data_IF_960675896574
#
_entry.id   IF_960675896574
#
_cell.length_a   1.000
_cell.length_b   1.000
_cell.length_c   1.000
_cell.angle_alpha   90.00
_cell.angle_beta   90.00
_cell.angle_gamma   90.00
#
_symmetry.space_group_name_H-M   'P 1'
#
loop_
_entity.id
_entity.type
_entity.pdbx_description
1 polymer ?
#
# COMPACT_ATOMS: atom_id res chain seq x y z
N UNK A 1 1.35 12.19 -4.39
CA UNK A 1 1.85 11.16 -3.36
C UNK A 1 3.23 11.50 -2.93
N UNK A 2 4.25 11.78 -4.01
CA UNK A 2 5.81 12.19 -3.83
C UNK A 2 5.82 13.98 -3.25
N UNK A 3 4.92 14.81 -3.34
CA UNK A 3 5.16 15.45 -2.52
C UNK A 3 4.94 15.80 -1.21
N UNK A 4 3.49 14.62 -0.73
CA UNK A 4 3.36 14.21 0.68
C UNK A 4 4.23 13.77 1.34
N UNK A 5 5.18 12.90 0.94
CA UNK A 5 6.18 12.17 1.37
C UNK A 5 7.51 13.18 1.68
N UNK A 6 7.70 13.78 1.25
CA UNK A 6 8.50 15.19 1.17
C UNK A 6 8.28 15.78 2.46
N UNK A 7 7.16 16.08 2.33
CA UNK A 7 6.32 16.80 3.08
C UNK A 7 6.29 16.03 4.87
N UNK A 8 6.20 15.14 5.20
CA UNK A 8 6.72 13.96 6.14
C UNK A 8 7.78 14.42 6.53
N UNK A 9 8.49 13.66 5.55
CA UNK A 9 10.30 13.90 6.12
C UNK A 9 10.88 15.44 6.53
N UNK A 10 10.55 16.03 5.89
CA UNK A 10 10.91 17.74 6.45
C UNK A 10 10.42 18.33 7.29
N UNK A 11 9.15 17.68 7.77
CA UNK A 11 8.85 17.46 9.68
C UNK A 11 9.00 16.39 10.69
N UNK A 12 10.16 15.53 10.00
CA UNK A 12 10.60 14.99 11.16
C UNK A 12 11.88 15.64 11.22
N UNK A 13 12.24 15.84 10.06
CA UNK A 13 14.17 16.53 10.26
C UNK A 13 14.09 17.69 11.01
N UNK A 14 12.66 18.60 10.75
CA UNK A 14 12.42 19.71 11.41
C UNK A 14 12.19 19.47 13.12
N UNK A 15 11.58 18.22 13.66
CA UNK A 15 11.12 17.77 14.80
C UNK A 15 12.20 17.80 15.45
N UNK A 16 13.39 16.89 14.92
CA UNK A 16 14.88 16.37 15.46
C UNK A 16 15.61 17.52 15.74
N UNK A 17 15.68 18.63 14.39
CA UNK A 17 16.20 20.04 15.23
C UNK A 17 15.90 20.68 16.28
N UNK A 18 14.79 20.42 16.57
CA UNK A 18 14.17 21.17 17.60
C UNK A 18 14.64 20.29 18.98
N UNK A 19 14.71 19.35 19.09
CA UNK A 19 14.46 18.08 20.28
C UNK A 19 13.41 18.13 20.49
N UNK A 20 12.72 18.30 19.49
CA UNK A 20 11.03 17.96 19.58
C UNK A 20 10.32 16.33 19.84
N UNK A 21 9.31 15.61 20.44
CA UNK A 21 9.29 14.46 20.22
C UNK A 21 8.90 13.92 18.76
N UNK A 22 9.16 12.98 18.70
CA UNK A 22 8.82 12.13 17.24
C UNK A 22 7.61 12.75 16.66
N UNK A 23 7.35 13.28 15.33
CA UNK A 23 5.65 13.12 15.24
C UNK A 23 5.26 11.71 15.04
N UNK A 24 4.30 12.20 15.06
CA UNK A 24 3.03 10.32 14.52
C UNK A 24 2.81 10.64 13.23
N UNK A 25 4.02 9.46 12.99
CA UNK A 25 4.14 9.45 10.96
C UNK A 25 3.42 8.30 10.20
N UNK A 26 2.51 7.65 11.39
CA UNK A 26 1.50 6.79 10.54
C UNK A 26 0.90 7.07 9.43
N UNK A 27 0.43 6.49 8.53
CA UNK A 27 -0.36 6.67 6.61
C UNK A 27 -1.16 5.99 6.83
N UNK A 28 -2.41 6.08 5.93
CA UNK A 28 -3.29 5.81 4.83
C UNK A 28 -3.34 5.99 3.45
N UNK A 29 -3.13 4.78 3.51
CA UNK A 29 -3.24 4.55 1.68
C UNK A 29 -4.65 4.21 1.01
N UNK A 30 -5.02 5.04 0.36
CA UNK A 30 -6.03 4.89 0.00
C UNK A 30 -6.07 4.74 -1.58
N UNK A 31 -7.09 3.88 -2.45
CA UNK A 31 -7.11 3.31 -3.51
C UNK A 31 -7.19 1.96 -4.27
N UNK A 32 -7.31 1.91 -5.54
CA UNK A 32 -7.55 0.49 -6.03
C UNK A 32 -6.56 -0.86 -6.22
N UNK A 33 -7.10 -1.96 -6.19
CA UNK A 33 -5.89 -2.64 -6.37
C UNK A 33 -5.09 -2.19 -7.40
N UNK A 34 -3.81 -2.20 -7.21
CA UNK A 34 -2.66 -2.53 -8.40
C UNK A 34 -1.99 -0.90 -8.77
N UNK A 35 -2.30 0.20 -7.68
CA UNK A 35 -2.33 1.00 -7.99
C UNK A 35 -0.56 1.87 -7.17
N UNK A 36 -0.26 1.10 -6.93
CA UNK A 36 1.03 1.24 -6.41
C UNK A 36 1.62 1.24 -4.71
N UNK A 37 0.32 1.22 -4.11
CA UNK A 37 0.61 1.02 -3.08
C UNK A 37 1.67 0.52 -1.66
N UNK A 38 1.58 -0.81 -2.56
CA UNK A 38 2.89 -1.35 -1.65
C UNK A 38 4.29 -1.19 -2.08
N UNK A 39 4.47 -0.58 -3.70
CA UNK A 39 5.28 0.04 -4.16
C UNK A 39 5.85 1.57 -3.33
N UNK A 40 4.91 1.95 -3.15
CA UNK A 40 5.64 3.19 -2.58
C UNK A 40 5.79 3.37 -1.15
N UNK A 41 4.93 1.91 -0.67
CA UNK A 41 4.96 1.92 1.34
C UNK A 41 6.49 1.47 1.38
N UNK A 42 6.95 0.53 0.63
CA UNK A 42 8.52 0.17 0.42
C UNK A 42 9.93 1.71 0.33
N UNK A 43 9.10 2.13 -0.94
CA UNK A 43 10.08 3.08 -1.20
C UNK A 43 10.38 3.73 0.32
N UNK A 44 8.94 4.46 0.88
CA UNK A 44 9.22 5.29 2.12
C UNK A 44 10.05 4.55 3.18
N UNK A 45 10.07 3.31 3.15
CA UNK A 45 10.38 2.69 4.58
C UNK A 45 12.36 2.66 4.31
N UNK A 46 12.78 2.91 2.76
CA UNK A 46 14.18 3.23 2.69
C UNK A 46 13.90 4.56 2.66
N UNK A 47 13.62 5.32 2.40
CA UNK A 47 13.87 6.76 2.73
C UNK A 47 13.72 7.20 4.21
N UNK A 48 12.99 6.87 4.84
CA UNK A 48 13.10 6.65 6.29
C UNK A 48 13.98 6.47 6.88
N UNK A 49 14.83 5.00 6.27
CA UNK A 49 16.15 4.53 7.18
C UNK A 49 16.96 5.61 6.78
N UNK A 50 17.00 5.72 5.07
CA UNK A 50 18.17 6.71 4.92
C UNK A 50 18.31 7.96 5.62
N UNK A 51 17.47 8.58 5.81
CA UNK A 51 17.01 10.03 6.93
C UNK A 51 17.07 9.68 8.34
N UNK A 52 17.76 8.24 8.40
CA UNK A 52 17.78 7.78 10.05
C UNK A 52 16.88 8.08 10.38
N UNK A 53 15.18 7.92 10.32
CA UNK A 53 14.12 7.76 11.08
C UNK A 53 14.25 6.78 11.46
N UNK A 54 13.90 5.33 10.76
CA UNK A 54 13.91 4.63 11.11
C UNK A 54 15.49 3.43 11.31
N UNK A 55 15.76 2.73 12.16
CA UNK A 55 17.16 2.01 12.50
C UNK A 55 17.00 1.07 11.56
N UNK A 56 15.97 -0.14 11.36
CA UNK A 56 16.39 -0.93 10.61
C UNK A 56 15.96 -0.66 8.70
N UNK A 57 14.70 0.05 8.65
CA UNK A 57 13.93 0.31 7.30
C UNK A 57 13.37 -1.28 6.77
N UNK A 58 13.48 -2.16 7.46
CA UNK A 58 12.56 -3.53 6.98
C UNK A 58 11.20 -2.98 6.80
N UNK A 59 10.49 -4.11 5.97
CA UNK A 59 9.42 -3.78 5.42
C UNK A 59 8.46 -4.95 5.89
N UNK A 60 7.65 -4.93 6.36
CA UNK A 60 6.97 -6.72 7.04
C UNK A 60 5.30 -6.18 6.44
N UNK A 61 4.96 -7.11 5.53
CA UNK A 61 3.95 -6.72 4.97
C UNK A 61 2.51 -7.93 5.21
N UNK A 62 1.75 -7.45 5.83
CA UNK A 62 0.31 -8.01 6.45
C UNK A 62 -0.85 -7.66 5.84
N UNK A 63 -2.09 -8.67 6.12
CA UNK A 63 -3.16 -8.23 5.85
C UNK A 63 -3.81 -8.33 6.72
N UNK A 64 -4.85 -7.47 7.41
CA UNK A 64 -5.91 -7.14 8.03
C UNK A 64 -5.90 -8.27 9.29
N UNK A 65 -6.62 -9.45 8.41
CA UNK A 65 -6.56 -10.82 9.02
C UNK A 65 -5.34 -11.55 10.10
N UNK A 66 -4.66 -11.12 9.43
CA UNK A 66 -3.44 -11.42 9.96
C UNK A 66 -2.80 -11.30 11.42
N UNK A 67 -3.42 -9.95 11.74
CA UNK A 67 -3.59 -9.56 13.08
C UNK A 67 -4.48 -10.11 14.16
N UNK A 68 -5.16 -10.61 13.57
CA UNK A 68 -6.56 -11.50 13.87
C UNK A 68 -6.12 -12.91 14.11
N UNK A 69 -6.21 -13.67 15.75
CA UNK A 69 -6.04 -14.86 16.43
C UNK A 69 -7.07 -15.79 16.04
N UNK A 70 -6.98 -16.97 16.10
CA UNK A 70 -7.70 -18.01 15.83
C UNK A 70 -9.14 -18.55 16.89
N UNK A 71 -8.12 -18.39 18.04
CA UNK A 71 -8.96 -18.35 19.38
C UNK A 71 -8.92 -17.14 20.19
N UNK A 72 -10.33 -17.29 21.11
CA UNK A 72 -9.99 -16.09 21.97
C UNK A 72 -8.89 -16.29 22.84
N UNK A 73 -8.15 -14.82 23.24
CA UNK A 73 -7.22 -14.47 23.78
C UNK A 73 -5.89 -14.32 22.45
N UNK A 74 -5.85 -14.95 21.60
CA UNK A 74 -4.63 -15.23 21.14
C UNK A 74 -4.50 -13.89 20.06
N UNK A 75 -5.60 -12.94 19.51
CA UNK A 75 -5.42 -11.89 18.81
C UNK A 75 -4.31 -10.65 19.29
N UNK A 76 -4.58 -9.86 20.69
CA UNK A 76 -3.95 -9.56 21.50
C UNK A 76 -2.24 -9.59 20.98
N UNK A 77 -1.70 -10.78 21.54
CA UNK A 77 -0.35 -11.73 21.83
C UNK A 77 -0.14 -11.46 19.96
N UNK A 78 -0.96 -12.07 19.26
CA UNK A 78 -0.34 -12.10 17.61
C UNK A 78 0.26 -10.81 17.28
N UNK A 79 -1.46 -10.16 17.43
CA UNK A 79 -1.31 -8.17 16.98
C UNK A 79 0.14 -7.90 17.51
N UNK A 80 0.65 -8.13 18.86
CA UNK A 80 2.11 -7.01 19.67
C UNK A 80 3.29 -8.46 18.88
N UNK A 81 2.95 -9.13 18.42
CA UNK A 81 4.49 -9.84 18.22
C UNK A 81 4.51 -9.49 16.68
N UNK A 82 3.76 -8.90 15.66
CA UNK A 82 3.71 -8.86 14.20
C UNK A 82 4.16 -7.16 14.43
N UNK A 83 3.45 -6.11 15.64
CA UNK A 83 4.23 -4.81 15.49
C UNK A 83 5.60 -5.07 16.38
N UNK A 84 5.88 -6.08 16.97
CA UNK A 84 7.59 -6.18 17.63
C UNK A 84 8.43 -6.48 16.53
N UNK A 85 8.35 -7.45 15.64
CA UNK A 85 8.88 -7.81 14.44
C UNK A 85 9.26 -6.65 13.46
N UNK A 86 8.40 -5.61 13.73
CA UNK A 86 8.39 -4.79 12.49
C UNK A 86 9.22 -3.21 13.50
N UNK A 87 9.82 -3.28 14.89
CA UNK A 87 10.45 -2.35 15.17
C UNK A 87 11.40 -1.75 14.32
N UNK A 88 11.95 -0.48 14.45
CA UNK A 88 13.01 0.04 13.59
C UNK A 88 12.62 0.08 11.92
N UNK A 89 11.12 -0.53 11.83
CA UNK A 89 10.76 -0.67 10.22
C UNK A 89 9.58 -0.44 9.64
N UNK A 90 9.00 -0.34 8.68
CA UNK A 90 7.55 -0.30 8.41
C UNK A 90 6.75 -1.70 8.41
N UNK A 91 5.50 -1.14 8.83
CA UNK A 91 4.29 -2.41 9.50
C UNK A 91 3.68 -1.68 8.02
N UNK A 92 3.46 -2.56 6.97
CA UNK A 92 2.40 -2.33 6.26
C UNK A 92 0.86 -3.68 6.45
N UNK A 93 0.00 -2.67 6.45
CA UNK A 93 -0.84 -3.57 6.75
C UNK A 93 -2.52 -3.45 5.81
N UNK A 94 -2.49 -4.35 4.39
CA UNK A 94 -3.18 -4.39 3.36
C UNK A 94 -4.63 -5.17 3.03
N UNK A 95 -5.74 -4.22 3.48
CA UNK A 95 -6.83 -4.80 3.26
C UNK A 95 -7.23 -4.80 5.01
N UNK A 96 -6.46 -3.43 5.36
CA UNK A 96 -6.97 -2.89 7.01
C UNK A 96 -8.68 -2.87 7.32
N UNK A 97 -9.14 -2.83 6.29
CA UNK A 97 -10.43 -2.78 7.00
C UNK A 97 -11.20 -3.44 6.74
N UNK A 98 -10.78 -4.84 6.61
CA UNK A 98 -10.73 -6.45 6.99
C UNK A 98 -11.23 -6.61 8.57
N UNK A 99 -10.24 -5.84 9.62
CA UNK A 99 -10.07 -5.92 11.08
C UNK A 99 -11.80 -5.02 11.21
N UNK A 100 -12.25 -4.73 10.63
CA UNK A 100 -13.44 -3.90 10.55
C UNK A 100 -14.59 -4.25 10.00
N UNK A 101 -15.93 -5.50 10.11
CA UNK A 101 -17.02 -5.99 9.31
C UNK A 101 -17.98 -5.00 9.11
N UNK A 102 -18.35 -4.20 10.42
CA UNK A 102 -19.24 -3.43 10.75
C UNK A 102 -20.47 -4.36 11.12
N UNK A 103 -21.47 -3.34 11.69
CA UNK A 103 -23.08 -4.00 12.23
C UNK A 103 -23.03 -4.71 13.60
N UNK A 104 -24.14 -4.83 14.46
CA UNK A 104 -24.15 -5.81 15.64
C UNK A 104 -23.53 -6.84 15.76
N UNK A 105 -22.54 -7.93 15.12
CA UNK A 105 -21.76 -8.78 15.43
C UNK A 105 -20.21 -8.26 15.06
N UNK A 106 -19.88 -6.91 14.86
CA UNK A 106 -18.34 -6.61 15.21
C UNK A 106 -17.52 -7.90 15.06
N UNK A 107 -16.61 -8.06 15.00
CA UNK A 107 -15.74 -8.99 14.62
C UNK A 107 -15.01 -8.62 15.95
N UNK A 108 -14.90 -9.30 17.41
CA UNK A 108 -14.58 -8.46 18.41
C UNK A 108 -12.72 -8.82 19.00
N UNK A 109 -12.12 -9.75 17.66
CA UNK A 109 -10.81 -9.95 17.42
C UNK A 109 -10.54 -9.01 16.76
N UNK A 110 -11.16 -8.31 15.60
CA UNK A 110 -10.83 -7.52 14.73
C UNK A 110 -10.53 -5.95 15.88
N UNK A 111 -11.47 -5.81 16.71
CA UNK A 111 -11.42 -4.92 17.53
C UNK A 111 -10.45 -4.68 18.48
N UNK A 112 -9.98 -6.06 19.28
CA UNK A 112 -8.73 -6.23 19.74
C UNK A 112 -7.63 -6.25 19.22
N UNK A 113 -7.61 -6.63 17.97
CA UNK A 113 -6.46 -6.38 17.22
C UNK A 113 -6.24 -4.43 17.04
N UNK A 114 -7.33 -3.75 16.87
CA UNK A 114 -6.99 -2.44 16.30
C UNK A 114 -6.45 -2.08 17.79
N UNK A 115 -6.91 -2.35 18.74
CA UNK A 115 -6.95 -1.34 20.80
C UNK A 115 -5.50 -1.56 20.57
N UNK A 116 -4.93 -2.97 20.94
CA UNK A 116 -3.26 -3.53 20.70
C UNK A 116 -2.58 -2.46 20.20
N UNK A 117 -2.68 -2.85 18.33
CA UNK A 117 -2.39 -1.77 17.56
C UNK A 117 -2.10 -0.10 17.80
N UNK A 118 -3.31 0.55 18.19
CA UNK A 118 -3.09 1.54 18.82
C UNK A 118 -2.09 1.98 20.57
N UNK A 119 -1.79 0.79 20.97
CA UNK A 119 -1.11 1.39 22.08
C UNK A 119 0.02 0.50 21.56
N UNK A 120 0.55 -0.29 20.13
CA UNK A 120 1.84 -0.42 19.84
C UNK A 120 2.31 0.78 18.93
N UNK A 121 1.62 1.80 18.46
CA UNK A 121 1.65 2.56 17.85
C UNK A 121 1.90 3.70 18.71
N UNK A 122 1.75 4.09 19.89
CA UNK A 122 1.80 5.20 20.80
C UNK A 122 3.16 4.84 21.63
N UNK A 123 3.42 3.59 21.95
CA UNK A 123 4.49 3.50 22.63
C UNK A 123 5.78 3.11 21.98
N UNK A 124 5.95 2.67 20.46
CA UNK A 124 6.97 2.84 19.80
C UNK A 124 6.64 4.12 18.44
N UNK A 125 6.34 5.22 19.06
CA UNK A 125 6.02 6.62 18.12
C UNK A 125 7.45 6.54 16.80
N UNK A 126 8.90 6.77 17.72
CA UNK A 126 9.84 6.85 16.90
C UNK A 126 10.73 5.21 16.07
N UNK A 127 10.17 4.28 16.77
CA UNK A 127 10.65 3.20 16.01
C UNK A 127 9.61 1.97 15.33
N UNK A 128 8.37 3.05 14.98
CA UNK A 128 7.59 1.79 14.13
C UNK A 128 6.76 2.96 13.57
N UNK A 129 6.36 2.46 12.15
CA UNK A 129 6.19 3.25 11.25
C UNK A 129 4.51 2.53 10.40
N UNK A 130 3.16 2.41 11.12
CA UNK A 130 2.03 1.73 10.70
C UNK A 130 2.16 2.23 9.26
N UNK A 131 1.40 1.64 8.49
CA UNK A 131 1.11 2.03 7.12
C UNK A 131 -0.03 1.23 6.49
N UNK A 132 -1.44 1.94 6.90
CA UNK A 132 -2.67 0.63 6.42
C UNK A 132 -3.15 1.11 4.87
N UNK A 133 -3.71 -0.05 4.55
CA UNK A 133 -3.77 0.43 3.07
C UNK A 133 -5.20 -0.58 2.57
N UNK A 134 -5.69 0.01 1.77
CA UNK A 134 -7.36 -0.37 1.32
C UNK A 134 -7.84 0.55 0.65
N UNK A 135 -9.78 -0.06 0.00
CA UNK A 135 -10.05 1.46 -0.62
C UNK A 135 -10.63 1.81 0.27
N UNK A 136 -11.25 3.45 -0.24
CA UNK A 136 -10.95 4.57 0.26
C UNK A 136 -12.73 4.58 1.11
N UNK A 137 -13.58 3.76 0.99
CA UNK A 137 -15.37 3.90 1.35
C UNK A 137 -15.26 2.99 2.83
N UNK A 138 -14.34 1.65 2.37
CA UNK A 138 -13.73 0.68 3.38
C UNK A 138 -13.19 1.47 4.97
N UNK A 139 -11.83 1.79 4.18
CA UNK A 139 -11.16 2.07 5.07
C UNK A 139 -11.82 3.58 5.89
N UNK A 140 -12.22 4.52 5.18
CA UNK A 140 -13.34 5.95 5.88
C UNK A 140 -14.45 5.04 7.07
N UNK A 141 -14.98 3.76 6.55
CA UNK A 141 -15.43 3.46 7.53
C UNK A 141 -15.04 3.00 8.79
N UNK A 142 -13.72 1.88 8.90
CA UNK A 142 -12.75 1.76 9.39
C UNK A 142 -12.27 2.47 10.72
N UNK A 143 -11.81 3.98 9.96
CA UNK A 143 -11.39 5.01 10.81
C UNK A 143 -12.41 5.48 11.84
N UNK A 144 -13.88 5.90 10.96
CA UNK A 144 -15.09 6.36 11.85
C UNK A 144 -15.35 5.57 12.54
N UNK A 145 -15.49 4.78 12.63
CA UNK A 145 -15.90 3.68 14.16
C UNK A 145 -14.55 3.42 15.04
N UNK A 146 -13.08 3.75 14.76
CA UNK A 146 -12.10 3.86 15.78
C UNK A 146 -11.39 5.13 15.61
N UNK A 147 -12.11 6.54 16.57
CA UNK A 147 -11.77 7.68 16.90
C UNK A 147 -9.84 7.54 16.54
N UNK A 148 -9.70 6.52 17.94
CA UNK A 148 -8.49 6.42 18.65
C UNK A 148 -7.62 6.24 17.74
N UNK A 149 -7.61 5.20 16.26
CA UNK A 149 -7.06 4.83 15.46
C UNK A 149 -6.40 6.10 13.81
N UNK A 150 -7.83 6.81 14.05
CA UNK A 150 -7.98 7.60 13.07
C UNK A 150 -6.80 9.29 13.82
N UNK A 151 -7.02 9.44 14.92
CA UNK A 151 -6.22 10.12 15.33
C UNK A 151 -4.65 10.18 15.65
N UNK A 152 -4.42 8.46 15.16
CA UNK A 152 -2.61 8.26 15.23
C UNK A 152 -2.45 8.08 13.70
N UNK A 153 -3.30 8.20 13.06
CA UNK A 153 -2.98 8.07 11.29
C UNK A 153 -2.89 9.53 10.20
N UNK A 154 -2.63 10.25 10.92
CA UNK A 154 -2.84 11.55 10.62
C UNK A 154 -2.32 12.04 8.56
N UNK A 155 -1.37 11.15 7.83
CA UNK A 155 -1.17 11.16 6.68
C UNK A 155 -2.00 10.39 5.73
N UNK A 156 -2.94 11.01 4.80
CA UNK A 156 -3.93 10.04 3.79
C UNK A 156 -2.93 10.41 2.84
N UNK A 157 -2.68 9.65 2.08
CA UNK A 157 -2.01 9.49 0.88
C UNK A 157 -3.16 8.90 -0.37
N UNK A 158 -3.46 9.71 -1.29
CA UNK A 158 -4.34 8.53 -2.52
C UNK A 158 -3.76 8.34 -3.53
N UNK A 159 -4.31 7.17 -4.04
CA UNK A 159 -4.14 6.42 -4.99
C UNK A 159 -4.93 6.06 -6.25
N UNK A 160 -5.01 7.72 -7.14
CA UNK A 160 -5.97 7.35 -8.13
C UNK A 160 -5.72 6.16 -9.05
N UNK A 161 -6.48 5.75 -9.83
CA UNK A 161 -6.25 5.23 -11.43
C UNK A 161 -5.33 5.23 -12.18
N UNK A 162 -4.71 4.77 -12.48
CA UNK A 162 -3.71 5.40 -13.60
C UNK A 162 -4.62 5.74 -15.32
N UNK A 163 -4.09 6.81 -15.65
CA UNK A 163 -4.58 6.86 -16.95
C UNK A 163 -4.06 6.28 -18.07
N UNK A 164 -4.67 6.24 -19.15
CA UNK A 164 -3.94 5.56 -20.11
C UNK A 164 -2.69 5.59 -20.61
N UNK A 165 -2.27 7.08 -20.24
CA UNK A 165 -0.74 6.99 -20.70
C UNK A 165 0.52 6.28 -19.47
N UNK A 166 -0.14 6.64 -18.25
CA UNK A 166 0.44 5.47 -17.34
C UNK A 166 0.64 4.29 -17.79
N UNK A 167 -0.79 3.53 -17.63
CA UNK A 167 -1.21 2.27 -18.03
C UNK A 167 0.16 1.77 -19.06
N UNK A 168 0.01 2.54 -20.45
CA UNK A 168 0.88 2.24 -21.72
C UNK A 168 2.10 2.43 -20.97
N UNK A 169 2.76 3.61 -20.21
CA UNK A 169 4.22 3.35 -20.11
C UNK A 169 4.37 2.09 -18.46
N UNK A 170 3.26 1.71 -17.72
CA UNK A 170 4.10 0.49 -17.18
C UNK A 170 3.94 -0.36 -18.22
N UNK A 171 2.99 -1.00 -19.34
CA UNK A 171 3.16 -2.10 -20.20
C UNK A 171 4.74 -1.92 -20.97
N UNK A 172 5.59 -0.61 -21.44
CA UNK A 172 6.14 -0.24 -22.02
C UNK A 172 7.32 -0.84 -21.50
N UNK A 173 7.19 -0.51 -19.92
CA UNK A 173 8.13 -0.81 -19.18
C UNK A 173 8.55 -2.13 -18.30
N UNK A 174 7.12 -2.78 -18.59
CA UNK A 174 7.57 -4.76 -19.02
C UNK A 174 8.25 -5.29 -19.71
N UNK A 175 8.39 -4.40 -20.94
CA UNK A 175 8.51 -4.67 -22.15
C UNK A 175 10.59 -4.89 -22.33
N UNK A 176 10.27 -3.44 -21.14
CA UNK A 176 12.05 -3.25 -21.70
C UNK A 176 13.25 -4.54 -21.07
N UNK A 177 13.91 -4.90 -21.65
CA UNK A 177 15.04 -5.48 -21.16
C UNK A 177 14.62 -6.64 -21.46
N UNK A 178 13.09 -7.23 -22.19
CA UNK A 178 13.11 -8.72 -22.25
C UNK A 178 13.11 -8.93 -23.57
N UNK A 179 12.28 -8.20 -24.19
CA UNK A 179 12.14 -8.21 -25.71
C UNK A 179 12.69 -7.21 -26.58
N UNK A 180 13.30 -7.39 -27.73
CA UNK A 180 13.25 -5.83 -28.87
C UNK A 180 11.56 -6.23 -28.98
N UNK A 181 11.39 -4.84 -29.76
CA UNK A 181 9.84 -4.48 -30.62
C UNK A 181 10.12 -3.70 -31.52
N UNK A 182 9.20 -3.82 -32.27
CA UNK A 182 9.38 -2.58 -33.54
C UNK A 182 8.05 -1.50 -33.47
N UNK A 183 8.26 -0.54 -34.12
CA UNK A 183 7.44 0.96 -34.04
C UNK A 183 5.72 0.06 -34.23
N UNK A 184 5.70 -0.52 -35.35
CA UNK A 184 4.28 -1.41 -35.11
C UNK A 184 3.82 -1.60 -33.86
N UNK A 185 4.34 -2.60 -33.14
CA UNK A 185 4.18 -3.21 -31.92
C UNK A 185 3.84 -1.83 -31.36
N UNK A 186 5.03 -0.75 -30.67
CA UNK A 186 4.58 0.35 -29.97
C UNK A 186 3.15 0.97 -30.33
N UNK A 187 3.20 1.34 -31.48
CA UNK A 187 1.38 1.67 -31.84
C UNK A 187 0.66 0.90 -31.64
N UNK A 188 0.90 -0.25 -31.86
CA UNK A 188 -0.62 -0.76 -31.47
C UNK A 188 -0.74 -1.01 -30.05
N UNK A 189 0.09 -1.09 -29.18
CA UNK A 189 0.15 -1.07 -27.84
C UNK A 189 -0.56 0.31 -27.42
N UNK A 190 0.00 1.84 -28.47
CA UNK A 190 -0.64 2.86 -27.99
C UNK A 190 -1.78 2.79 -28.10
N UNK A 191 -2.52 2.36 -29.29
CA UNK A 191 -3.79 2.23 -29.53
C UNK A 191 -4.75 1.62 -28.70
N UNK A 192 -4.31 0.43 -28.30
CA UNK A 192 -4.75 -0.75 -26.86
C UNK A 192 -5.48 0.01 -26.12
N UNK A 193 -4.02 1.31 -25.34
CA UNK A 193 -4.40 1.72 -24.41
C UNK A 193 -5.63 3.34 -24.46
N UNK A 194 -5.65 3.77 -25.53
CA UNK A 194 -6.02 4.30 -26.10
C UNK A 194 -7.56 4.58 -26.27
N UNK A 195 -8.02 2.91 -26.98
CA UNK A 195 -9.17 2.97 -26.73
C UNK A 195 -9.96 2.16 -25.82
N UNK A 196 -9.43 2.15 -24.41
CA UNK A 196 -10.08 1.42 -23.11
C UNK A 196 -10.87 2.82 -22.93
N UNK A 197 -12.14 2.14 -22.39
CA UNK A 197 -13.51 2.93 -21.92
C UNK A 197 -13.26 3.33 -20.83
N UNK A 198 -13.84 4.92 -20.40
CA UNK A 198 -13.39 5.39 -19.43
C UNK A 198 -14.30 4.60 -18.23
N UNK A 199 -15.42 4.16 -18.18
CA UNK A 199 -16.14 3.40 -17.22
C UNK A 199 -15.09 2.29 -16.95
N UNK A 200 -14.37 1.17 -17.56
CA UNK A 200 -13.42 0.60 -17.17
C UNK A 200 -12.17 1.19 -16.21
N UNK A 201 -11.79 2.14 -16.44
CA UNK A 201 -10.46 2.89 -16.04
C UNK A 201 -11.36 3.72 -14.67
N UNK A 202 -12.63 4.33 -14.34
CA UNK A 202 -13.15 4.56 -13.10
C UNK A 202 -13.99 3.97 -12.24
N UNK A 203 -13.85 2.64 -12.83
CA UNK A 203 -14.18 1.15 -12.10
C UNK A 203 -13.53 0.94 -10.68
N UNK A 204 -14.28 0.57 -9.40
CA UNK A 204 -13.60 -0.12 -8.53
C UNK A 204 -12.92 -1.43 -8.71
N UNK A 205 -13.77 -2.16 -9.41
CA UNK A 205 -12.58 -3.38 -9.97
C UNK A 205 -11.28 -3.43 -10.51
N UNK A 206 -11.24 -2.10 -11.15
CA UNK A 206 -10.06 -2.00 -12.22
C UNK A 206 -8.55 -2.03 -11.21
N UNK A 207 -7.94 -3.07 -11.95
CA UNK A 207 -7.26 -3.82 -11.12
C UNK A 207 -5.27 -2.88 -11.86
N UNK A 208 -5.58 -1.93 -12.39
CA UNK A 208 -4.64 -1.22 -12.62
C UNK A 208 -3.63 -1.94 -13.34
N UNK A 209 -2.58 -1.64 -12.47
CA UNK A 209 -0.84 -2.43 -12.55
C UNK A 209 -0.87 -3.62 -12.95
N UNK A 210 -1.69 -3.76 -12.23
CA UNK A 210 -2.03 -6.12 -12.31
C UNK A 210 -3.14 -6.29 -13.76
N UNK A 211 -3.86 -5.15 -14.12
CA UNK A 211 -4.46 -5.44 -15.01
C UNK A 211 -3.42 -5.66 -16.51
N UNK A 212 -2.51 -4.77 -16.35
CA UNK A 212 -1.19 -4.41 -17.15
C UNK A 212 0.22 -5.62 -17.48
N UNK A 213 -0.13 -5.97 -16.39
CA UNK A 213 0.87 -7.10 -16.15
C UNK A 213 0.09 -8.27 -16.65
N UNK A 214 -1.16 -8.79 -16.52
CA UNK A 214 -1.45 -9.88 -16.73
C UNK A 214 -1.59 -9.42 -18.31
N UNK A 215 -2.10 -8.08 -18.85
CA UNK A 215 -1.80 -7.95 -20.73
C UNK A 215 -0.68 -8.43 -21.13
N UNK A 216 0.61 -7.83 -19.93
CA UNK A 216 1.99 -7.96 -20.93
C UNK A 216 2.45 -9.43 -20.68
N UNK A 217 1.73 -10.53 -19.70
CA UNK A 217 2.11 -11.64 -19.61
C UNK A 217 1.13 -12.67 -20.82
N UNK A 218 0.46 -12.46 -20.95
CA UNK A 218 -0.71 -12.81 -22.45
C UNK A 218 -0.32 -12.62 -23.77
N UNK A 219 0.74 -11.59 -23.69
CA UNK A 219 1.69 -10.90 -24.59
C UNK A 219 2.81 -11.77 -25.02
N UNK A 220 3.29 -11.71 -23.78
CA UNK A 220 4.27 -12.29 -23.84
C UNK A 220 4.68 -13.88 -24.17
N UNK A 221 3.87 -14.84 -23.83
CA UNK A 221 3.15 -16.07 -24.06
C UNK A 221 3.15 -16.69 -25.63
N UNK A 222 1.96 -15.40 -26.24
CA UNK A 222 2.09 -15.41 -26.92
C UNK A 222 2.73 -15.03 -28.15
N UNK A 223 3.64 -14.26 -28.18
CA UNK A 223 5.41 -14.26 -28.52
C UNK A 223 6.07 -15.50 -28.71
N UNK A 224 6.45 -15.70 -27.79
CA UNK A 224 7.09 -16.97 -27.47
C UNK A 224 6.79 -18.02 -27.86
N UNK A 225 5.33 -18.54 -28.31
CA UNK A 225 4.70 -19.86 -29.00
C UNK A 225 4.82 -19.40 -30.63
N UNK A 226 4.79 -18.01 -31.01
CA UNK A 226 5.15 -18.01 -32.52
C UNK A 226 6.55 -17.85 -32.64
N UNK A 227 7.68 -17.55 -31.64
CA UNK A 227 8.93 -18.00 -32.16
C UNK A 227 9.51 -19.26 -32.11
N UNK A 228 8.29 -20.31 -31.26
CA UNK A 228 8.71 -21.75 -30.92
C UNK A 228 8.03 -22.42 -32.41
N UNK A 229 7.12 -21.84 -33.25
CA UNK A 229 6.93 -22.58 -34.60
C UNK A 229 7.36 -22.03 -35.54
N UNK A 230 8.65 -21.30 -35.97
CA UNK A 230 9.51 -20.58 -37.04
C UNK A 230 10.87 -21.27 -36.46
#
# INVERSE_FOLDING_TARGET
VRSRVYEIVSQIELARAENLAPPCIHMRFLGNPGTGKTTVARAIGKLLKERGVLRSGGFFEHTGRDLCGRYVGQTAPRTAEICRDAYGSVLFIDEAYSLYKGGENADSFGLEAIDTLISEMENHRGDLVVIMAGYPEEMETLMRANPGLESRMPYVLEFPNFDRAALYAIFMGFCRGRFSYDKAFDEAVRAYFDALPDELLESKEFSNARFVRNLFERTWGKANMRARLH
#
